data_IF_057794987821
#
_entry.id   IF_057794987821
#
_cell.length_a   1.000
_cell.length_b   1.000
_cell.length_c   1.000
_cell.angle_alpha   90.00
_cell.angle_beta   90.00
_cell.angle_gamma   90.00
#
_symmetry.space_group_name_H-M   'P 1'
#
loop_
_entity.id
_entity.type
_entity.pdbx_description
1 polymer ?
#
# COMPACT_ATOMS: atom_id res chain seq x y z
N UNK A 1 -28.27 -2.02 28.52
CA UNK A 1 -29.34 -1.92 28.67
C UNK A 1 -29.87 -0.48 28.38
N UNK A 2 -30.36 0.22 26.94
CA UNK A 2 -31.12 1.37 26.39
C UNK A 2 -31.66 1.00 25.56
N UNK A 3 -32.55 0.75 25.59
CA UNK A 3 -33.56 0.66 24.27
C UNK A 3 -34.16 2.03 24.55
N UNK A 4 -33.83 2.53 23.11
CA UNK A 4 -34.16 4.55 22.85
C UNK A 4 -34.95 4.13 21.63
N UNK A 5 -36.25 4.91 21.84
CA UNK A 5 -37.18 5.10 21.08
C UNK A 5 -36.81 5.37 19.23
N UNK A 6 -36.86 4.45 18.43
CA UNK A 6 -36.86 4.65 17.31
C UNK A 6 -38.04 4.59 16.25
N UNK A 7 -39.36 4.60 16.58
CA UNK A 7 -40.82 4.53 16.24
C UNK A 7 -41.30 5.72 16.56
N UNK A 8 -41.21 6.64 16.73
CA UNK A 8 -41.80 7.88 16.79
C UNK A 8 -41.34 9.17 15.29
N UNK A 9 -40.17 8.81 15.01
CA UNK A 9 -39.76 9.81 14.05
C UNK A 9 -39.94 9.38 12.75
N UNK A 10 -40.55 8.32 12.45
CA UNK A 10 -40.96 7.73 11.33
C UNK A 10 -42.50 8.75 10.51
N UNK A 11 -42.96 9.10 11.22
CA UNK A 11 -44.65 9.64 11.11
C UNK A 11 -44.53 11.13 10.54
N UNK A 12 -43.51 11.62 11.35
CA UNK A 12 -42.77 13.14 11.40
C UNK A 12 -43.05 13.32 9.74
N UNK A 13 -41.86 12.51 9.69
CA UNK A 13 -41.26 12.93 8.46
C UNK A 13 -42.65 12.65 6.93
N UNK A 14 -43.00 12.02 7.22
CA UNK A 14 -44.56 11.86 6.50
C UNK A 14 -45.26 13.18 6.32
N UNK A 15 -45.40 13.62 7.33
CA UNK A 15 -46.56 14.95 7.45
C UNK A 15 -45.39 16.14 6.56
N UNK A 16 -44.31 16.26 6.89
CA UNK A 16 -43.24 17.08 6.21
C UNK A 16 -42.97 17.03 4.99
N UNK A 17 -42.75 15.45 4.65
CA UNK A 17 -43.12 15.57 3.07
C UNK A 17 -44.57 15.88 2.07
N UNK A 18 -45.01 15.39 2.91
CA UNK A 18 -46.82 15.55 2.37
C UNK A 18 -46.58 17.31 2.11
N UNK A 19 -46.07 18.26 3.37
CA UNK A 19 -46.09 19.32 3.01
C UNK A 19 -45.41 19.94 2.18
N UNK A 20 -44.11 19.49 1.20
CA UNK A 20 -43.21 20.19 0.83
C UNK A 20 -43.22 19.35 -0.87
N UNK A 21 -44.56 18.78 -0.92
CA UNK A 21 -45.27 18.33 -2.36
C UNK A 21 -46.91 19.02 -2.19
N UNK A 22 -47.13 19.54 -1.49
CA UNK A 22 -48.29 20.80 -1.48
C UNK A 22 -48.17 21.39 -2.93
N UNK A 23 -48.96 20.93 -3.98
CA UNK A 23 -48.90 21.11 -4.83
C UNK A 23 -49.90 22.38 -5.59
N UNK A 24 -49.66 23.63 -4.72
CA UNK A 24 -50.23 25.12 -4.58
C UNK A 24 -49.17 26.00 -4.79
N UNK A 25 -47.46 25.31 -4.87
CA UNK A 25 -46.49 26.14 -5.79
C UNK A 25 -46.36 26.79 -7.02
N UNK A 26 -46.36 27.61 -7.58
CA UNK A 26 -46.56 27.92 -9.25
C UNK A 26 -46.28 26.35 -9.72
N UNK A 27 -47.04 25.94 -10.69
CA UNK A 27 -46.29 24.76 -11.81
C UNK A 27 -44.61 25.01 -12.23
N UNK A 28 -43.66 24.97 -11.70
CA UNK A 28 -42.76 25.25 -12.66
C UNK A 28 -42.44 24.34 -13.87
N UNK A 29 -43.49 24.09 -14.79
CA UNK A 29 -43.04 23.32 -16.40
C UNK A 29 -42.05 23.80 -17.08
N UNK A 30 -41.24 22.80 -17.28
CA UNK A 30 -39.47 23.32 -17.65
C UNK A 30 -40.58 23.21 -19.11
N UNK A 31 -40.73 23.97 -19.97
CA UNK A 31 -41.63 24.11 -21.68
C UNK A 31 -39.93 24.14 -21.92
N UNK A 32 -39.58 22.70 -22.42
CA UNK A 32 -38.43 22.76 -23.97
C UNK A 32 -39.03 22.59 -25.15
N UNK A 33 -38.49 23.85 -25.72
CA UNK A 33 -39.57 24.67 -27.05
C UNK A 33 -38.36 22.89 -27.90
N UNK A 34 -39.00 22.35 -27.95
CA UNK A 34 -38.41 21.27 -28.78
C UNK A 34 -39.74 20.39 -29.51
N UNK A 35 -39.87 20.02 -30.84
CA UNK A 35 -40.80 18.67 -31.17
C UNK A 35 -40.84 17.62 -30.24
N UNK A 36 -42.31 17.10 -30.58
CA UNK A 36 -42.12 15.74 -29.65
C UNK A 36 -40.99 14.33 -29.95
N UNK A 37 -40.63 14.62 -31.61
CA UNK A 37 -39.65 13.23 -32.37
C UNK A 37 -38.65 14.07 -31.51
N UNK A 38 -37.76 15.29 -31.47
CA UNK A 38 -36.79 15.63 -31.04
C UNK A 38 -36.64 15.20 -29.76
N UNK A 39 -37.64 15.52 -28.93
CA UNK A 39 -37.76 15.02 -27.72
C UNK A 39 -37.01 13.58 -26.97
N UNK A 40 -38.39 12.95 -28.01
CA UNK A 40 -38.11 11.40 -27.90
C UNK A 40 -36.29 10.52 -28.30
N UNK A 41 -36.06 11.53 -29.59
CA UNK A 41 -34.74 11.27 -29.74
C UNK A 41 -34.01 11.57 -28.73
N UNK A 42 -33.56 12.91 -28.45
CA UNK A 42 -32.74 13.50 -26.85
C UNK A 42 -32.82 12.48 -25.94
N UNK A 43 -34.20 12.09 -25.52
CA UNK A 43 -34.27 11.07 -24.59
C UNK A 43 -33.92 9.91 -24.84
N UNK A 44 -34.00 9.02 -26.02
CA UNK A 44 -33.47 7.62 -26.17
C UNK A 44 -31.60 7.63 -26.67
N UNK A 45 -31.26 9.39 -27.35
CA UNK A 45 -29.78 9.26 -27.03
C UNK A 45 -29.22 9.66 -25.68
N UNK A 46 -29.92 10.09 -24.63
CA UNK A 46 -29.57 10.01 -23.21
C UNK A 46 -29.71 8.53 -22.49
N UNK A 47 -30.47 7.31 -22.74
CA UNK A 47 -30.65 6.08 -22.52
C UNK A 47 -29.97 5.13 -23.56
N UNK A 48 -28.96 5.77 -24.19
CA UNK A 48 -28.03 4.92 -25.42
C UNK A 48 -27.36 3.89 -24.68
N UNK A 49 -26.95 2.62 -24.77
CA UNK A 49 -26.00 2.05 -23.60
C UNK A 49 -25.03 2.41 -23.44
N UNK A 50 -24.40 3.07 -22.76
CA UNK A 50 -22.95 4.01 -22.78
C UNK A 50 -21.82 2.27 -22.90
N UNK A 51 -21.01 2.43 -23.38
CA UNK A 51 -19.92 1.68 -22.91
C UNK A 51 -18.66 2.27 -22.07
N UNK A 52 -18.28 1.66 -20.94
CA UNK A 52 -17.62 2.18 -20.15
C UNK A 52 -15.94 1.52 -20.62
N UNK A 53 -15.26 2.36 -20.84
CA UNK A 53 -13.23 1.73 -20.86
C UNK A 53 -12.92 2.27 -19.03
N UNK A 54 -12.35 1.83 -18.17
CA UNK A 54 -12.05 1.68 -17.33
C UNK A 54 -10.42 1.23 -17.21
N UNK A 55 -9.63 1.48 -16.68
CA UNK A 55 -7.94 1.47 -16.17
C UNK A 55 -7.37 2.20 -15.07
N UNK A 56 -6.61 1.15 -14.51
CA UNK A 56 -6.41 1.22 -13.17
C UNK A 56 -4.46 1.41 -13.59
N UNK A 57 -3.97 2.44 -12.58
CA UNK A 57 -2.67 2.62 -12.66
C UNK A 57 -1.66 2.17 -11.50
N UNK A 58 -0.89 1.36 -11.33
CA UNK A 58 0.01 1.39 -10.17
C UNK A 58 1.00 2.06 -9.70
N UNK A 59 1.34 2.61 -8.94
CA UNK A 59 2.36 3.56 -8.25
C UNK A 59 2.39 4.39 -8.01
N UNK A 60 3.77 5.68 -7.08
CA UNK A 60 3.57 6.38 -6.66
C UNK A 60 3.49 7.43 -7.52
N UNK A 61 2.63 8.66 -7.05
CA UNK A 61 2.31 10.20 -7.68
C UNK A 61 2.48 11.16 -6.63
N UNK A 62 2.77 12.11 -7.61
CA UNK A 62 2.39 13.30 -7.05
C UNK A 62 1.77 14.30 -7.50
N UNK A 63 0.45 14.75 -7.47
CA UNK A 63 -0.28 15.87 -8.27
C UNK A 63 -0.51 16.79 -7.34
N UNK A 64 -0.46 18.01 -8.27
CA UNK A 64 -0.18 18.98 -7.82
C UNK A 64 -1.40 20.11 -8.16
N UNK A 65 -2.53 21.11 -8.05
CA UNK A 65 -3.18 22.05 -8.76
C UNK A 65 -2.54 22.38 -10.30
N UNK A 66 -1.47 22.31 -10.71
CA UNK A 66 -1.35 22.82 -12.24
C UNK A 66 -1.62 21.55 -13.16
N UNK A 67 -1.36 20.42 -12.49
CA UNK A 67 -1.56 18.85 -13.10
C UNK A 67 -3.08 18.40 -13.40
N UNK A 68 -3.89 18.98 -12.57
CA UNK A 68 -5.22 19.25 -12.66
C UNK A 68 -5.57 19.91 -13.78
N UNK A 69 -5.35 20.83 -13.68
CA UNK A 69 -5.29 22.11 -14.50
C UNK A 69 -5.01 21.52 -16.16
N UNK A 70 -3.79 21.43 -16.32
CA UNK A 70 -2.95 20.44 -17.09
C UNK A 70 -3.87 19.86 -17.88
N UNK A 71 -4.30 18.74 -16.96
CA UNK A 71 -5.35 17.61 -17.15
C UNK A 71 -6.74 17.97 -18.20
N UNK A 72 -7.16 19.37 -17.27
CA UNK A 72 -8.45 19.62 -17.95
C UNK A 72 -8.39 20.45 -19.47
N UNK A 73 -7.33 21.00 -19.41
CA UNK A 73 -6.90 21.70 -20.77
C UNK A 73 -6.88 20.57 -21.92
N UNK A 74 -6.12 19.27 -21.54
CA UNK A 74 -5.59 18.78 -22.10
C UNK A 74 -6.75 17.76 -22.87
N UNK A 75 -7.63 17.08 -22.22
CA UNK A 75 -8.76 16.73 -22.57
C UNK A 75 -9.93 18.10 -23.40
N UNK A 76 -10.15 19.24 -22.68
CA UNK A 76 -11.07 20.01 -23.17
C UNK A 76 -10.80 20.50 -25.02
N UNK A 77 -9.19 20.44 -24.93
CA UNK A 77 -8.68 20.42 -26.49
C UNK A 77 -9.17 19.54 -27.11
N UNK A 78 -8.59 18.35 -27.02
CA UNK A 78 -9.00 17.42 -27.44
C UNK A 78 -10.43 16.82 -27.96
N UNK A 79 -11.22 16.98 -27.33
CA UNK A 79 -12.61 16.76 -27.11
C UNK A 79 -13.44 17.76 -27.81
N UNK A 80 -12.42 19.18 -28.00
CA UNK A 80 -12.95 20.41 -28.79
C UNK A 80 -12.22 20.19 -30.45
N UNK A 81 -11.58 19.87 -30.45
CA UNK A 81 -10.59 19.53 -31.94
C UNK A 81 -10.98 18.55 -32.46
N UNK A 82 -12.20 17.54 -32.15
CA UNK A 82 -12.58 15.94 -32.76
C UNK A 82 -13.89 15.98 -33.55
N UNK A 83 -14.39 17.14 -32.43
CA UNK A 83 -15.98 16.61 -32.63
C UNK A 83 -16.58 18.04 -32.05
N UNK A 84 -17.76 18.67 -32.71
CA UNK A 84 -18.55 19.77 -32.03
C UNK A 84 -18.84 19.30 -30.50
N UNK A 85 -18.65 19.89 -29.15
CA UNK A 85 -18.90 19.55 -27.93
C UNK A 85 -18.97 20.64 -27.04
N UNK A 86 -19.78 20.54 -25.93
CA UNK A 86 -20.04 21.63 -25.02
C UNK A 86 -20.08 21.10 -23.90
N UNK A 87 -18.85 21.35 -22.65
CA UNK A 87 -18.75 21.25 -21.43
C UNK A 87 -20.03 21.43 -21.27
N UNK A 88 -20.81 20.37 -20.11
CA UNK A 88 -22.28 20.73 -19.09
C UNK A 88 -21.68 20.94 -17.80
N UNK A 89 -20.95 19.84 -17.43
CA UNK A 89 -20.59 19.86 -16.12
C UNK A 89 -18.96 20.08 -15.99
N UNK A 90 -17.82 20.20 -15.05
CA UNK A 90 -16.82 19.69 -14.92
C UNK A 90 -16.88 19.79 -13.40
N UNK A 91 -16.47 18.71 -12.50
CA UNK A 91 -16.41 18.68 -11.04
C UNK A 91 -15.11 18.30 -10.76
N UNK A 92 -14.46 18.98 -9.71
CA UNK A 92 -13.36 18.25 -8.89
C UNK A 92 -14.09 18.10 -7.38
N UNK A 93 -13.67 17.18 -6.56
CA UNK A 93 -14.55 16.74 -5.63
C UNK A 93 -12.85 16.21 -4.86
N UNK A 94 -12.47 16.83 -4.09
CA UNK A 94 -11.58 16.97 -3.09
C UNK A 94 -12.00 15.80 -1.69
N UNK A 95 -10.92 14.80 -1.18
CA UNK A 95 -11.50 13.61 -0.32
C UNK A 95 -10.12 14.46 0.93
N UNK A 96 -10.41 14.56 2.32
CA UNK A 96 -10.04 15.06 3.19
C UNK A 96 -9.78 14.08 4.11
N UNK A 97 -8.52 13.85 4.93
CA UNK A 97 -8.09 12.85 6.24
C UNK A 97 -9.16 13.37 6.87
N UNK A 98 -9.90 14.29 7.27
CA UNK A 98 -11.16 14.44 8.36
C UNK A 98 -12.54 13.73 8.04
N UNK A 99 -12.03 13.26 6.60
CA UNK A 99 -13.47 12.86 5.86
C UNK A 99 -14.34 13.88 5.00
N UNK A 100 -14.22 15.52 5.53
CA UNK A 100 -14.86 15.92 4.81
C UNK A 100 -14.44 16.04 3.29
N UNK A 101 -15.15 16.67 2.45
CA UNK A 101 -15.34 16.40 1.44
C UNK A 101 -15.24 17.72 0.59
N UNK A 102 -14.74 18.18 -0.11
CA UNK A 102 -15.48 19.92 -0.59
C UNK A 102 -15.72 19.42 -2.24
N UNK A 103 -16.79 20.33 -3.13
CA UNK A 103 -16.73 20.02 -4.70
C UNK A 103 -16.94 21.24 -5.09
N UNK A 104 -16.05 21.29 -6.21
CA UNK A 104 -15.81 22.60 -7.03
C UNK A 104 -17.11 22.22 -8.65
N UNK A 105 -17.92 22.89 -8.96
CA UNK A 105 -18.46 22.83 -10.40
C UNK A 105 -18.06 23.38 -11.49
N UNK A 106 -16.60 24.47 -11.32
CA UNK A 106 -15.97 24.75 -12.32
C UNK A 106 -14.46 24.61 -12.05
N UNK A 107 -13.86 25.34 -13.51
CA UNK A 107 -12.24 25.03 -13.06
C UNK A 107 -12.15 26.27 -12.22
N UNK A 108 -12.77 27.75 -12.61
CA UNK A 108 -12.28 28.51 -12.27
C UNK A 108 -12.22 28.65 -10.26
N UNK A 109 -13.60 28.28 -9.99
CA UNK A 109 -13.64 27.88 -8.87
C UNK A 109 -12.60 27.07 -8.04
N UNK A 110 -12.23 26.02 -8.95
CA UNK A 110 -11.25 25.45 -8.12
C UNK A 110 -10.17 25.78 -8.25
N UNK A 111 -9.65 26.79 -9.03
CA UNK A 111 -8.29 27.60 -9.14
C UNK A 111 -8.23 28.45 -7.92
N UNK A 112 -9.69 29.11 -7.77
CA UNK A 112 -9.53 30.11 -6.78
C UNK A 112 -9.78 29.82 -5.46
N UNK A 113 -10.06 28.00 -5.13
CA UNK A 113 -10.58 27.60 -4.33
C UNK A 113 -8.76 27.90 -3.23
N UNK A 114 -8.71 27.84 -2.26
CA UNK A 114 -7.77 27.64 -0.96
C UNK A 114 -8.09 27.25 0.20
N UNK A 115 -8.11 25.49 0.50
CA UNK A 115 -8.05 25.59 1.83
C UNK A 115 -7.32 26.21 2.86
N UNK A 116 -8.05 26.83 3.42
CA UNK A 116 -7.68 27.19 5.52
C UNK A 116 -7.18 26.83 6.29
N UNK A 117 -8.34 25.40 6.26
CA UNK A 117 -7.88 24.50 7.18
C UNK A 117 -6.70 23.01 7.17
N UNK A 118 -5.97 23.25 8.12
CA UNK A 118 -4.61 22.13 8.30
C UNK A 118 -5.43 20.66 8.02
N UNK A 119 -5.96 20.53 7.02
CA UNK A 119 -6.47 19.05 6.54
C UNK A 119 -5.46 18.77 5.58
N UNK A 120 -5.07 17.22 5.48
CA UNK A 120 -4.35 17.04 4.34
C UNK A 120 -5.63 16.21 3.32
N UNK A 121 -5.24 16.48 1.91
CA UNK A 121 -5.69 15.80 0.82
C UNK A 121 -5.16 14.12 0.65
N UNK A 122 -6.36 13.46 0.23
CA UNK A 122 -6.30 11.84 0.57
C UNK A 122 -6.87 11.21 -0.89
N UNK A 123 -7.66 11.65 -1.16
CA UNK A 123 -7.97 11.11 -2.46
C UNK A 123 -8.75 12.55 -3.70
N UNK A 124 -9.04 12.29 -4.65
CA UNK A 124 -9.43 13.21 -5.60
C UNK A 124 -10.06 12.86 -6.44
N UNK A 125 -11.23 13.24 -6.83
CA UNK A 125 -12.25 12.64 -8.24
C UNK A 125 -12.10 13.92 -9.29
N UNK A 126 -11.95 13.94 -10.10
CA UNK A 126 -12.18 14.50 -11.16
C UNK A 126 -13.39 14.35 -12.53
N UNK A 127 -14.43 15.23 -12.89
CA UNK A 127 -15.19 14.37 -13.54
C UNK A 127 -15.43 15.34 -14.81
N UNK A 128 -15.68 15.09 -15.64
CA UNK A 128 -16.34 15.98 -16.71
C UNK A 128 -17.47 15.24 -17.59
N UNK A 129 -18.34 15.99 -18.25
CA UNK A 129 -19.28 15.80 -18.77
C UNK A 129 -19.71 16.55 -19.94
N UNK A 130 -19.60 15.64 -21.30
CA UNK A 130 -19.43 16.38 -22.35
C UNK A 130 -20.58 16.05 -22.98
N UNK A 131 -21.21 16.70 -23.50
CA UNK A 131 -22.50 16.84 -24.83
C UNK A 131 -21.43 16.41 -26.62
N UNK A 132 -21.51 15.67 -26.87
CA UNK A 132 -20.62 15.42 -28.10
C UNK A 132 -21.16 14.79 -29.30
N UNK A 133 -21.54 16.20 -30.07
CA UNK A 133 -21.95 15.48 -31.38
C UNK A 133 -21.72 15.13 -32.65
N UNK A 134 -21.43 13.71 -32.58
CA UNK A 134 -20.73 12.63 -33.47
C UNK A 134 -21.29 12.98 -35.05
N UNK A 135 -20.97 13.01 -36.01
CA UNK A 135 -21.12 13.15 -37.65
C UNK A 135 -22.31 12.29 -38.13
N UNK A 136 -22.01 11.11 -37.65
CA UNK A 136 -23.47 9.48 -37.52
C UNK A 136 -24.56 9.99 -37.07
N UNK A 137 -24.82 10.65 -36.35
CA UNK A 137 -25.89 11.43 -35.24
C UNK A 137 -26.15 12.75 -35.38
N UNK A 138 -27.85 12.86 -35.38
CA UNK A 138 -28.51 13.63 -35.17
C UNK A 138 -28.44 14.87 -33.76
N UNK A 139 -28.56 14.05 -33.03
CA UNK A 139 -28.64 14.56 -31.93
C UNK A 139 -27.23 14.63 -31.07
N UNK A 140 -26.94 15.08 -29.91
CA UNK A 140 -25.54 14.92 -29.05
C UNK A 140 -25.70 14.32 -28.03
N UNK A 141 -24.51 13.87 -28.05
CA UNK A 141 -24.71 12.39 -26.79
C UNK A 141 -23.93 12.85 -25.74
N UNK A 142 -24.53 12.31 -24.47
CA UNK A 142 -23.81 12.48 -23.05
C UNK A 142 -22.16 11.28 -23.41
N UNK A 143 -21.49 12.32 -22.79
CA UNK A 143 -20.09 11.12 -22.74
C UNK A 143 -19.60 11.44 -20.82
N UNK A 144 -19.26 10.80 -20.28
CA UNK A 144 -18.68 11.48 -19.20
C UNK A 144 -16.96 10.85 -18.92
N UNK A 145 -15.99 11.30 -18.51
CA UNK A 145 -14.95 10.86 -18.34
C UNK A 145 -14.61 10.91 -16.48
N UNK A 146 -14.07 10.08 -15.85
CA UNK A 146 -13.94 10.55 -14.25
C UNK A 146 -12.27 10.25 -14.11
N UNK A 147 -11.76 10.35 -13.39
CA UNK A 147 -9.98 10.42 -13.02
C UNK A 147 -10.18 10.60 -11.61
N UNK A 148 -9.57 9.61 -11.02
CA UNK A 148 -9.76 9.33 -9.42
C UNK A 148 -8.26 9.15 -8.67
N UNK A 149 -7.74 10.33 -8.29
CA UNK A 149 -6.59 10.16 -7.33
C UNK A 149 -6.91 9.29 -5.89
N UNK A 150 -6.17 8.34 -5.18
CA UNK A 150 -6.16 8.09 -3.89
C UNK A 150 -7.02 6.73 -3.99
N UNK A 151 -7.20 7.09 -1.97
CA UNK A 151 -8.56 5.43 -1.91
C UNK A 151 -9.74 6.17 -2.09
N UNK A 152 -10.46 5.69 -3.35
CA UNK A 152 -11.70 5.49 -4.21
C UNK A 152 -11.97 4.33 -3.33
N UNK A 153 -13.61 4.81 -2.58
CA UNK A 153 -14.04 3.93 -2.31
C UNK A 153 -14.60 2.68 -3.27
N UNK A 154 -13.66 1.91 -3.87
CA UNK A 154 -14.44 1.14 -5.26
C UNK A 154 -15.57 -0.02 -4.49
N UNK A 155 -16.59 0.31 -4.59
CA UNK A 155 -17.39 -0.78 -4.41
C UNK A 155 -17.65 -1.76 -5.43
N UNK A 156 -16.93 -2.36 -5.49
CA UNK A 156 -16.72 -3.32 -6.15
C UNK A 156 -18.24 -4.91 -5.54
N UNK A 157 -19.37 -4.23 -5.83
CA UNK A 157 -20.43 -5.27 -5.44
C UNK A 157 -20.43 -6.12 -6.62
N UNK A 158 -19.84 -7.00 -6.59
CA UNK A 158 -19.95 -8.84 -6.55
C UNK A 158 -20.54 -9.64 -5.62
N UNK A 159 -21.76 -10.02 -6.88
CA UNK A 159 -22.60 -10.84 -5.52
C UNK A 159 -22.50 -11.14 -3.94
N UNK A 160 -23.25 -9.93 -3.11
CA UNK A 160 -23.46 -9.98 -2.06
C UNK A 160 -22.85 -9.39 -1.30
N UNK A 161 -21.00 -9.68 -1.27
CA UNK A 161 -20.07 -9.85 -0.43
C UNK A 161 -19.36 -8.42 -0.68
N UNK A 162 -19.67 -7.10 -0.06
CA UNK A 162 -18.89 -6.11 0.16
C UNK A 162 -17.68 -5.99 0.34
N UNK A 163 -15.82 -6.75 -0.12
CA UNK A 163 -14.57 -6.68 0.44
C UNK A 163 -15.01 -4.97 -0.09
N UNK A 164 -14.91 -3.89 0.97
CA UNK A 164 -13.50 -2.65 0.72
C UNK A 164 -12.16 -3.09 0.41
N UNK A 165 -11.90 -3.66 -0.81
CA UNK A 165 -10.24 -3.16 -1.15
C UNK A 165 -9.80 -1.64 -0.67
N UNK A 166 -9.09 -1.21 0.17
CA UNK A 166 -8.87 -0.01 0.36
C UNK A 166 -7.65 -0.10 -0.85
N UNK A 167 -7.33 0.03 -2.23
CA UNK A 167 -6.20 0.48 -3.41
C UNK A 167 -5.84 1.60 -2.44
N UNK A 168 -4.68 1.40 -1.65
CA UNK A 168 -4.12 2.80 -0.92
C UNK A 168 -3.69 3.80 -2.12
N UNK A 169 -3.31 3.44 -2.83
CA UNK A 169 -2.34 4.33 -3.65
C UNK A 169 -2.45 4.00 -5.20
N UNK A 170 -3.73 3.99 -5.82
CA UNK A 170 -3.74 4.46 -7.42
C UNK A 170 -4.33 5.15 -8.19
N UNK A 171 -4.34 5.20 -9.24
CA UNK A 171 -4.96 6.34 -10.14
C UNK A 171 -5.77 5.50 -11.11
N UNK A 172 -6.98 5.67 -11.11
CA UNK A 172 -7.88 5.06 -11.72
C UNK A 172 -8.38 6.03 -12.94
N UNK A 173 -9.07 5.66 -14.05
CA UNK A 173 -10.23 6.46 -14.56
C UNK A 173 -11.17 5.52 -15.52
N UNK A 174 -12.29 6.04 -15.65
CA UNK A 174 -13.37 5.60 -16.11
C UNK A 174 -13.99 6.46 -17.40
N UNK A 175 -14.02 5.74 -18.42
CA UNK A 175 -14.86 7.04 -19.92
C UNK A 175 -16.22 6.30 -19.52
N UNK A 176 -17.71 6.58 -19.54
CA UNK A 176 -18.56 5.87 -20.52
C UNK A 176 -18.90 7.19 -21.45
N UNK A 177 -18.76 6.19 -22.24
CA UNK A 177 -18.95 6.92 -24.07
C UNK A 177 -19.84 6.14 -24.88
N UNK A 178 -20.54 6.64 -26.05
CA UNK A 178 -20.59 5.98 -27.07
C UNK A 178 -20.23 5.62 -28.20
N UNK A 179 -19.41 6.91 -28.75
CA UNK A 179 -18.72 6.39 -29.80
C UNK A 179 -17.21 5.87 -29.45
N UNK A 180 -16.69 4.47 -30.13
CA UNK A 180 -15.95 3.75 -29.83
C UNK A 180 -14.40 4.00 -30.10
N UNK A 181 -14.42 5.21 -31.30
CA UNK A 181 -13.13 5.86 -32.06
C UNK A 181 -12.80 6.80 -30.81
N UNK A 182 -13.76 7.61 -30.30
CA UNK A 182 -13.74 8.85 -29.16
C UNK A 182 -13.01 7.87 -28.31
N UNK A 183 -13.80 7.21 -27.44
CA UNK A 183 -13.42 6.51 -26.12
C UNK A 183 -11.97 6.27 -26.36
N UNK A 184 -11.53 5.33 -27.33
CA UNK A 184 -10.27 4.97 -27.63
C UNK A 184 -9.32 5.99 -27.21
N UNK A 185 -9.48 6.97 -28.06
CA UNK A 185 -8.45 8.23 -28.00
C UNK A 185 -8.13 9.26 -26.88
N UNK A 186 -9.57 9.42 -25.93
CA UNK A 186 -9.46 9.89 -24.43
C UNK A 186 -8.73 8.71 -23.52
N UNK A 187 -9.09 7.34 -24.45
CA UNK A 187 -7.91 6.49 -23.12
C UNK A 187 -7.01 6.91 -23.40
N UNK A 188 -5.99 6.96 -24.60
CA UNK A 188 -4.40 7.06 -24.88
C UNK A 188 -3.98 7.80 -24.69
N UNK A 189 -5.01 9.33 -24.85
CA UNK A 189 -4.93 10.41 -23.95
C UNK A 189 -4.53 10.38 -22.39
N UNK A 190 -5.25 10.06 -21.75
CA UNK A 190 -4.92 9.95 -20.35
C UNK A 190 -4.28 9.12 -19.75
N UNK A 191 -4.03 7.89 -20.53
CA UNK A 191 -3.25 6.67 -20.46
C UNK A 191 -1.21 7.58 -20.26
N UNK A 192 -1.65 8.19 -21.39
CA UNK A 192 -0.41 9.08 -21.39
C UNK A 192 0.43 9.59 -20.70
N UNK A 193 -0.76 10.96 -19.90
CA UNK A 193 -0.75 11.91 -19.00
C UNK A 193 -0.31 11.11 -17.89
N UNK A 194 -1.41 10.23 -17.04
CA UNK A 194 -0.92 9.28 -16.23
C UNK A 194 0.14 8.96 -16.13
N UNK A 195 0.68 8.13 -16.99
CA UNK A 195 1.94 7.69 -17.29
C UNK A 195 2.98 8.58 -16.78
N UNK A 196 3.04 10.05 -17.44
CA UNK A 196 3.94 11.32 -16.99
C UNK A 196 3.86 11.51 -15.75
N UNK A 197 2.85 11.61 -14.84
CA UNK A 197 2.82 12.07 -13.28
C UNK A 197 3.01 11.29 -12.64
N UNK A 198 2.86 9.92 -12.99
CA UNK A 198 3.34 8.71 -12.03
C UNK A 198 4.75 8.32 -12.08
N UNK A 199 5.86 8.36 -10.61
CA UNK A 199 6.77 8.08 -10.52
C UNK A 199 7.37 6.78 -10.62
N UNK A 200 8.22 6.15 -11.67
CA UNK A 200 8.76 5.02 -11.96
C UNK A 200 9.60 4.82 -10.89
N UNK A 201 9.10 3.62 -9.92
CA UNK A 201 10.11 3.29 -8.68
C UNK A 201 11.50 2.44 -9.78
N UNK A 202 12.66 2.64 -8.92
CA UNK A 202 13.78 2.18 -9.42
C UNK A 202 13.56 0.71 -9.08
N UNK A 203 14.59 -0.34 -10.35
CA UNK A 203 14.05 -1.59 -10.50
C UNK A 203 14.87 -2.45 -8.62
N UNK A 204 15.75 -1.78 -8.47
CA UNK A 204 16.54 -2.25 -7.07
C UNK A 204 15.57 -2.07 -5.66
N UNK A 205 14.45 -1.10 -5.85
CA UNK A 205 13.50 -0.89 -4.60
C UNK A 205 12.37 -1.92 -4.77
N UNK A 206 11.62 -1.78 -6.08
CA UNK A 206 10.73 -2.38 -6.80
C UNK A 206 11.27 -4.15 -6.83
N UNK A 207 12.14 -4.86 -6.44
CA UNK A 207 13.16 -6.05 -6.52
C UNK A 207 12.80 -6.29 -4.91
N UNK A 208 13.41 -5.37 -4.04
CA UNK A 208 13.78 -5.55 -2.54
C UNK A 208 12.21 -5.47 -2.10
N UNK A 209 11.57 -4.57 -2.25
CA UNK A 209 10.20 -5.02 -1.77
C UNK A 209 9.04 -5.99 -2.00
N UNK A 210 9.07 -6.04 -3.53
CA UNK A 210 8.34 -7.38 -4.28
C UNK A 210 8.85 -8.76 -3.32
N UNK A 211 10.43 -9.21 -3.20
CA UNK A 211 10.75 -9.98 -1.88
C UNK A 211 11.19 -9.87 -0.44
N UNK A 212 10.29 -8.78 -0.25
CA UNK A 212 10.78 -8.44 1.61
C UNK A 212 10.64 -9.85 2.47
N UNK A 213 9.63 -10.16 2.25
CA UNK A 213 9.47 -11.08 3.50
C UNK A 213 10.39 -12.30 2.97
N UNK A 214 10.81 -12.76 2.12
CA UNK A 214 12.00 -13.58 1.58
C UNK A 214 13.36 -13.08 1.64
N UNK A 215 13.88 -12.28 1.49
CA UNK A 215 14.87 -11.35 2.29
C UNK A 215 15.01 -10.91 3.87
N UNK A 216 13.73 -10.77 4.24
CA UNK A 216 13.36 -11.08 5.81
C UNK A 216 13.87 -12.20 6.58
N UNK A 217 13.27 -12.98 5.63
CA UNK A 217 13.35 -14.64 6.02
C UNK A 217 14.97 -14.94 6.14
N UNK A 218 15.48 -15.23 4.83
CA UNK A 218 16.61 -15.09 4.42
C UNK A 218 17.62 -14.59 5.78
N UNK A 219 17.31 -13.25 5.55
CA UNK A 219 18.95 -12.39 6.54
C UNK A 219 18.58 -12.72 8.10
N UNK A 220 17.69 -13.07 8.12
CA UNK A 220 16.67 -13.87 9.34
C UNK A 220 17.35 -15.30 9.67
N UNK A 221 17.53 -15.78 8.67
CA UNK A 221 17.49 -17.38 9.38
C UNK A 221 18.71 -17.39 8.80
N UNK A 222 19.86 -16.82 8.28
CA UNK A 222 21.14 -16.76 7.78
C UNK A 222 21.83 -16.49 9.49
N UNK A 223 21.59 -15.63 10.17
CA UNK A 223 22.14 -15.53 11.81
C UNK A 223 21.52 -16.61 12.60
N UNK A 224 20.58 -17.54 12.11
CA UNK A 224 20.15 -18.91 13.36
C UNK A 224 21.14 -19.92 12.52
N UNK A 225 21.08 -20.18 11.21
CA UNK A 225 22.21 -20.95 10.40
C UNK A 225 23.71 -21.37 11.02
N UNK A 226 24.28 -20.28 11.15
CA UNK A 226 25.35 -19.39 11.49
C UNK A 226 25.99 -19.56 12.63
N UNK A 227 25.03 -19.69 13.72
CA UNK A 227 24.83 -20.02 14.90
C UNK A 227 24.75 -21.19 15.45
N UNK A 228 24.33 -22.06 14.19
CA UNK A 228 24.15 -23.26 14.71
C UNK A 228 25.17 -24.59 13.96
N UNK A 229 25.77 -23.75 12.96
CA UNK A 229 26.84 -24.04 12.49
C UNK A 229 27.95 -23.99 13.37
N UNK A 230 28.22 -22.97 13.95
CA UNK A 230 28.98 -22.66 15.32
C UNK A 230 29.06 -23.51 16.26
N UNK A 231 27.93 -23.76 16.62
CA UNK A 231 27.27 -24.81 17.59
C UNK A 231 27.72 -26.10 17.35
N UNK A 232 28.11 -26.48 16.12
CA UNK A 232 28.61 -28.16 15.49
C UNK A 232 29.87 -28.06 15.75
N UNK A 233 30.54 -27.30 15.57
CA UNK A 233 31.80 -27.16 15.78
C UNK A 233 32.05 -26.65 17.22
N UNK A 234 33.07 -26.43 17.97
CA UNK A 234 33.02 -26.45 19.11
C UNK A 234 32.24 -27.92 20.17
N UNK A 235 30.71 -28.24 19.81
CA UNK A 235 30.64 -29.64 20.13
C UNK A 235 31.69 -30.38 19.61
N UNK A 236 32.08 -30.40 18.37
CA UNK A 236 33.36 -30.80 17.53
C UNK A 236 34.79 -30.81 18.42
N UNK A 237 35.17 -29.63 19.12
CA UNK A 237 36.15 -29.19 19.22
C UNK A 237 36.16 -29.56 20.65
N UNK A 238 35.20 -29.46 21.58
CA UNK A 238 34.65 -30.07 23.28
C UNK A 238 34.87 -31.84 22.61
N UNK A 239 34.40 -32.26 22.30
CA UNK A 239 34.63 -33.97 21.79
C UNK A 239 36.47 -34.03 21.99
N UNK A 240 36.83 -33.08 21.04
CA UNK A 240 38.06 -33.53 20.55
C UNK A 240 38.96 -33.25 21.91
N UNK A 241 38.79 -32.35 22.69
CA UNK A 241 39.67 -31.62 23.67
C UNK A 241 39.20 -32.93 24.70
N UNK A 242 38.19 -33.62 24.98
CA UNK A 242 37.82 -34.41 26.19
C UNK A 242 38.71 -35.80 25.92
N UNK A 243 38.67 -35.73 24.30
CA UNK A 243 39.57 -37.60 23.94
C UNK A 243 40.65 -37.71 24.21
N UNK A 244 41.33 -36.00 23.82
CA UNK A 244 42.81 -35.71 23.70
C UNK A 244 42.90 -35.95 25.55
N UNK A 245 42.32 -35.48 26.72
CA UNK A 245 42.79 -35.47 28.01
C UNK A 245 42.39 -36.75 28.50
N UNK A 246 41.45 -37.87 27.92
CA UNK A 246 41.22 -39.01 28.35
C UNK A 246 42.34 -39.61 27.75
N UNK A 247 42.87 -39.77 26.40
CA UNK A 247 43.98 -40.41 25.91
C UNK A 247 44.92 -39.74 26.55
N UNK A 248 45.70 -38.81 27.13
CA UNK A 248 46.53 -38.49 28.10
C UNK A 248 46.56 -39.22 29.48
N UNK A 249 45.65 -39.12 30.06
CA UNK A 249 45.91 -40.03 30.93
C UNK A 249 45.61 -41.65 30.88
N UNK A 250 45.38 -42.24 29.72
CA UNK A 250 45.38 -43.18 29.20
C UNK A 250 46.70 -44.08 29.29
N UNK A 251 47.30 -42.90 28.50
CA UNK A 251 48.83 -43.27 27.79
C UNK A 251 49.90 -43.35 28.77
N UNK A 252 49.56 -42.84 30.41
CA UNK A 252 50.39 -43.11 30.95
C UNK A 252 49.82 -44.58 31.73
N UNK A 253 51.52 -45.17 31.08
CA UNK A 253 51.41 -47.26 31.76
C UNK A 253 51.87 -47.58 32.63
N UNK A 254 52.41 -46.43 33.71
CA UNK A 254 52.40 -46.97 34.73
C UNK A 254 51.74 -47.74 35.73
N UNK A 255 51.84 -48.93 35.86
CA UNK A 255 50.58 -50.12 36.55
C UNK A 255 51.23 -49.70 37.65
N UNK A 256 51.43 -49.06 38.17
CA UNK A 256 51.06 -48.32 39.71
C UNK A 256 49.43 -47.99 40.36
N UNK A 257 49.16 -48.62 41.60
CA UNK A 257 47.89 -48.02 41.94
C UNK A 257 47.35 -47.30 41.94
N UNK A 258 48.28 -45.75 42.33
CA UNK A 258 47.91 -44.67 41.89
C UNK A 258 47.60 -44.25 40.98
N UNK A 259 48.26 -44.49 39.39
CA UNK A 259 47.45 -44.45 38.30
C UNK A 259 46.19 -44.75 37.67
N UNK A 260 45.90 -46.30 38.06
CA UNK A 260 44.85 -46.59 38.35
C UNK A 260 43.55 -46.17 39.01
N UNK A 261 43.66 -45.62 40.47
CA UNK A 261 43.14 -44.82 40.88
C UNK A 261 43.04 -43.19 40.30
N UNK A 262 43.27 -42.73 39.51
CA UNK A 262 43.29 -41.42 39.22
C UNK A 262 42.74 -41.51 37.60
N UNK A 263 43.15 -42.82 37.13
CA UNK A 263 41.84 -42.95 36.23
C UNK A 263 40.31 -43.23 36.78
N UNK A 264 39.98 -44.00 37.67
CA UNK A 264 39.26 -44.43 37.69
C UNK A 264 38.46 -42.83 38.57
N UNK A 265 39.14 -42.01 39.25
CA UNK A 265 38.45 -40.54 39.79
C UNK A 265 38.06 -39.98 38.55
N UNK A 266 39.33 -39.75 37.58
CA UNK A 266 38.97 -38.80 35.96
C UNK A 266 37.65 -39.46 35.55
N UNK A 267 37.20 -40.55 35.33
CA UNK A 267 35.76 -40.70 34.90
C UNK A 267 34.69 -40.54 35.72
N UNK A 268 34.71 -41.11 37.33
CA UNK A 268 33.47 -40.71 38.72
C UNK A 268 33.70 -39.04 38.36
N UNK A 269 34.76 -37.54 38.23
CA UNK A 269 34.92 -36.69 38.10
C UNK A 269 33.91 -36.35 36.91
N UNK A 270 34.24 -37.02 35.90
CA UNK A 270 33.56 -36.98 34.39
C UNK A 270 31.86 -36.99 34.48
N UNK A 271 31.38 -38.34 35.09
CA UNK A 271 30.33 -38.60 35.08
C UNK A 271 29.81 -37.34 35.82
N UNK A 272 30.11 -37.47 37.67
CA UNK A 272 29.28 -36.59 38.34
C UNK A 272 29.74 -35.22 37.93
N UNK A 273 30.46 -34.22 37.27
CA UNK A 273 30.39 -33.32 37.11
C UNK A 273 29.24 -32.64 36.17
N UNK A 274 29.11 -33.88 35.38
CA UNK A 274 27.96 -33.37 34.46
C UNK A 274 28.39 -32.44 33.18
N UNK A 275 29.62 -32.13 32.85
CA UNK A 275 29.99 -31.64 32.18
C UNK A 275 29.47 -31.58 30.53
N UNK A 276 28.92 -32.71 30.06
CA UNK A 276 28.23 -32.68 28.98
C UNK A 276 27.02 -31.78 29.37
N UNK A 277 26.06 -32.65 30.00
CA UNK A 277 24.50 -32.26 30.25
C UNK A 277 25.12 -30.30 30.54
N UNK A 278 26.04 -29.80 31.31
CA UNK A 278 25.67 -28.44 31.27
C UNK A 278 26.24 -27.80 29.90
N UNK A 279 27.25 -28.56 29.18
CA UNK A 279 27.41 -27.77 27.78
C UNK A 279 26.26 -28.10 26.57
N UNK A 280 25.58 -29.55 26.57
CA UNK A 280 24.48 -28.97 25.99
C UNK A 280 23.05 -28.52 26.47
N UNK A 281 23.03 -27.86 27.54
CA UNK A 281 21.75 -27.07 27.77
C UNK A 281 22.67 -25.71 27.49
N UNK A 282 23.75 -25.19 27.66
CA UNK A 282 24.24 -24.11 27.26
C UNK A 282 24.14 -23.54 25.95
N UNK A 283 24.49 -25.01 24.90
CA UNK A 283 24.19 -24.86 23.37
C UNK A 283 22.58 -24.60 23.19
N UNK A 284 22.04 -25.22 23.77
CA UNK A 284 20.49 -25.46 23.41
C UNK A 284 19.23 -24.12 24.17
N UNK A 285 20.17 -23.69 24.73
CA UNK A 285 19.99 -22.31 25.20
C UNK A 285 20.21 -21.16 24.35
N UNK A 286 21.23 -21.36 23.89
CA UNK A 286 22.22 -20.10 22.78
C UNK A 286 21.21 -20.67 21.73
N UNK A 287 21.01 -21.74 21.10
CA UNK A 287 20.62 -22.34 19.99
C UNK A 287 18.46 -21.30 19.97
N UNK A 288 18.43 -21.58 21.27
CA UNK A 288 17.04 -20.78 21.59
C UNK A 288 17.11 -19.41 21.34
N UNK A 289 17.59 -18.67 21.59
CA UNK A 289 18.16 -17.09 21.61
C UNK A 289 17.85 -17.19 20.60
N UNK A 290 18.89 -17.39 19.80
CA UNK A 290 19.39 -17.48 18.31
C UNK A 290 18.28 -17.27 17.49
N UNK A 291 17.55 -18.36 17.60
CA UNK A 291 15.93 -18.42 17.17
C UNK A 291 14.98 -17.63 16.95
N UNK A 292 14.63 -16.91 18.69
CA UNK A 292 13.96 -15.80 18.56
C UNK A 292 14.14 -14.65 18.20
N UNK A 293 16.01 -14.10 18.58
CA UNK A 293 16.41 -13.27 17.63
C UNK A 293 16.49 -13.40 16.03
N UNK A 294 16.70 -14.10 15.36
CA UNK A 294 16.69 -14.22 13.75
C UNK A 294 15.34 -13.92 13.37
N UNK A 295 14.14 -14.54 14.47
CA UNK A 295 13.17 -14.28 13.39
C UNK A 295 12.41 -12.66 14.16
N UNK A 296 12.76 -11.96 15.03
CA UNK A 296 12.57 -10.59 15.24
C UNK A 296 13.23 -10.03 14.19
N UNK A 297 14.24 -10.36 13.96
CA UNK A 297 15.54 -9.23 12.92
C UNK A 297 15.00 -9.74 11.73
N UNK A 298 14.51 -10.86 11.13
CA UNK A 298 13.59 -10.77 9.84
C UNK A 298 12.52 -9.73 9.63
N UNK A 299 11.76 -9.97 10.73
CA UNK A 299 10.61 -9.34 10.80
C UNK A 299 10.75 -7.66 10.60
N UNK A 300 11.45 -7.02 11.28
CA UNK A 300 12.52 -6.16 11.43
C UNK A 300 12.97 -5.87 10.13
N UNK A 301 13.86 -6.68 9.37
CA UNK A 301 14.27 -6.49 8.10
C UNK A 301 13.20 -6.11 6.86
N UNK A 302 12.37 -7.11 6.52
CA UNK A 302 10.63 -7.13 6.19
C UNK A 302 10.22 -6.24 6.00
N UNK A 303 9.60 -5.63 7.39
CA UNK A 303 9.45 -4.44 7.34
C UNK A 303 10.10 -3.35 6.72
N UNK A 304 11.35 -3.35 7.05
CA UNK A 304 12.00 -1.89 6.44
C UNK A 304 12.19 -1.76 5.11
N UNK A 305 12.02 -3.48 4.19
CA UNK A 305 12.17 -3.67 3.17
C UNK A 305 11.07 -3.22 2.28
N UNK A 306 10.24 -3.70 2.74
CA UNK A 306 8.34 -2.83 2.45
C UNK A 306 8.44 -1.27 2.43
N UNK A 307 9.14 -0.55 1.87
CA UNK A 307 9.52 0.71 1.95
C UNK A 307 8.80 1.09 0.62
N UNK A 308 7.35 0.92 0.37
CA UNK A 308 6.67 1.76 -1.20
C UNK A 308 6.46 3.31 -0.87
N UNK A 309 6.74 3.89 -2.24
CA UNK A 309 6.46 5.19 -2.09
C UNK A 309 5.08 5.70 -1.92
N UNK A 310 4.80 6.38 -1.20
CA UNK A 310 3.42 6.83 -0.92
C UNK A 310 2.99 7.52 -2.30
N UNK A 311 1.97 7.78 -2.51
CA UNK A 311 1.50 9.16 -3.62
C UNK A 311 0.86 10.11 -2.27
N UNK A 312 0.81 11.48 -3.24
CA UNK A 312 0.75 12.69 -2.64
C UNK A 312 -0.13 13.28 -3.65
N UNK A 313 -0.70 14.15 -3.02
CA UNK A 313 -2.03 14.87 -3.27
C UNK A 313 -1.77 16.13 -2.68
N UNK A 314 -1.31 17.71 -3.60
CA UNK A 314 -0.73 18.43 -2.80
C UNK A 314 -1.63 20.29 -3.09
N UNK A 315 -3.04 19.63 -2.38
CA UNK A 315 -3.70 20.49 -2.23
C UNK A 315 -3.65 21.53 -1.35
N UNK A 316 -3.18 21.36 0.04
CA UNK A 316 -3.41 21.97 0.92
C UNK A 316 -1.79 22.12 1.22
N UNK A 317 -1.46 23.44 1.79
CA UNK A 317 -0.21 23.10 2.77
C UNK A 317 0.16 22.51 3.58
N UNK A 318 -0.96 21.42 4.37
CA UNK A 318 -0.49 20.46 5.00
C UNK A 318 -0.30 19.39 4.47
N UNK A 319 -0.97 19.02 3.03
CA UNK A 319 -0.61 17.74 2.54
C UNK A 319 1.31 18.03 2.01
N UNK A 320 1.58 19.45 1.76
CA UNK A 320 2.93 19.34 1.46
C UNK A 320 3.79 19.28 2.60
N UNK A 321 3.49 19.53 4.06
CA UNK A 321 4.42 19.44 5.06
C UNK A 321 4.29 17.96 5.59
N UNK A 322 3.39 17.47 4.77
CA UNK A 322 3.01 15.63 5.51
C UNK A 322 3.63 14.69 4.49
N UNK A 323 3.79 15.23 2.98
CA UNK A 323 4.58 14.49 2.28
C UNK A 323 6.82 14.92 2.70
N UNK A 324 6.55 15.80 3.30
CA UNK A 324 7.69 16.27 3.67
C UNK A 324 8.69 15.32 4.92
N UNK A 325 7.62 15.30 5.61
CA UNK A 325 7.28 14.37 7.44
C UNK A 325 7.92 12.62 6.40
N UNK A 326 6.69 12.79 5.98
CA UNK A 326 7.09 11.04 5.33
C UNK A 326 7.73 10.38 4.37
N UNK A 327 8.67 11.56 3.39
CA UNK A 327 9.49 11.12 2.87
C UNK A 327 10.79 11.28 3.73
N UNK A 328 11.48 11.96 4.93
CA UNK A 328 11.67 11.73 5.27
C UNK A 328 11.79 10.41 6.56
N UNK A 329 10.58 10.08 6.97
CA UNK A 329 10.51 8.99 7.35
C UNK A 329 11.02 7.61 6.93
N UNK A 330 10.53 7.73 5.33
CA UNK A 330 11.05 6.20 4.20
C UNK A 330 12.19 6.33 4.01
N UNK A 331 12.88 7.72 3.75
CA UNK A 331 14.83 7.44 4.10
C UNK A 331 14.99 6.96 5.36
N UNK A 332 15.12 7.24 6.50
CA UNK A 332 15.04 6.73 7.64
C UNK A 332 14.48 5.09 7.66
N UNK A 333 13.53 4.44 7.44
CA UNK A 333 12.77 3.25 7.15
C UNK A 333 14.16 2.67 5.98
N UNK A 334 14.97 2.81 5.17
CA UNK A 334 16.00 2.37 4.20
C UNK A 334 17.19 2.60 4.64
N UNK A 335 17.51 3.27 5.47
CA UNK A 335 19.13 3.48 6.53
C UNK A 335 18.65 2.46 7.13
N UNK A 336 17.72 2.23 8.24
CA UNK A 336 17.08 1.16 8.84
C UNK A 336 17.51 -0.30 8.65
N UNK A 337 16.57 -0.77 7.63
CA UNK A 337 17.12 -1.62 5.85
C UNK A 337 18.58 -2.17 5.93
N UNK A 338 19.62 -1.02 5.52
CA UNK A 338 20.82 -1.48 5.47
C UNK A 338 21.73 -1.10 6.17
N UNK A 339 21.26 -0.39 7.47
CA UNK A 339 22.05 -1.48 8.84
C UNK A 339 21.98 -2.24 9.33
N UNK A 340 20.13 -2.68 9.50
CA UNK A 340 19.98 -3.95 10.01
C UNK A 340 20.58 -5.04 9.72
N UNK A 341 20.49 -5.36 7.82
CA UNK A 341 20.90 -5.91 7.23
C UNK A 341 22.68 -6.05 7.44
N UNK A 342 23.16 -4.78 7.38
CA UNK A 342 24.81 -5.39 7.90
C UNK A 342 25.23 -5.74 9.39
N UNK A 343 24.37 -5.30 10.43
CA UNK A 343 24.15 -5.52 11.56
C UNK A 343 23.99 -7.19 12.23
N UNK A 344 23.35 -7.97 11.12
CA UNK A 344 22.85 -9.39 11.25
C UNK A 344 24.24 -10.24 10.86
N UNK A 345 24.89 -9.41 9.41
CA UNK A 345 25.83 -9.77 8.94
C UNK A 345 27.17 -9.57 10.37
N UNK A 346 27.18 -8.78 10.57
CA UNK A 346 28.30 -8.94 11.56
C UNK A 346 28.44 -9.63 12.92
N UNK A 347 26.26 -9.45 13.37
CA UNK A 347 26.62 -10.55 14.35
C UNK A 347 27.04 -11.90 13.91
N UNK A 348 26.57 -12.24 12.90
CA UNK A 348 27.15 -13.15 12.55
C UNK A 348 28.30 -14.40 12.59
N UNK A 349 29.44 -13.12 12.51
CA UNK A 349 30.53 -12.76 12.18
C UNK A 349 31.86 -12.78 13.74
N UNK A 350 30.67 -11.76 14.73
CA UNK A 350 31.05 -11.57 15.70
C UNK A 350 30.67 -13.39 16.36
N UNK A 351 29.87 -13.61 16.88
CA UNK A 351 29.49 -14.73 17.20
C UNK A 351 30.41 -15.89 16.76
N UNK A 352 30.32 -15.91 15.52
CA UNK A 352 32.13 -16.86 15.07
C UNK A 352 32.91 -16.54 16.19
N UNK A 353 33.33 -15.67 16.02
CA UNK A 353 35.00 -15.35 16.75
C UNK A 353 34.72 -15.17 18.55
N UNK A 354 33.50 -14.54 18.70
CA UNK A 354 33.25 -14.95 20.29
C UNK A 354 33.23 -16.70 20.58
N UNK A 355 32.75 -17.49 19.90
CA UNK A 355 32.56 -18.60 20.11
C UNK A 355 33.84 -19.59 20.01
N UNK A 356 34.61 -19.59 18.94
CA UNK A 356 36.02 -19.82 18.94
C UNK A 356 37.19 -19.40 19.81
N UNK A 357 36.53 -17.93 20.71
CA UNK A 357 37.83 -17.70 21.67
C UNK A 357 37.66 -18.54 23.18
N UNK A 358 36.16 -18.61 23.29
CA UNK A 358 35.65 -18.78 24.76
C UNK A 358 35.48 -20.25 25.09
N UNK A 359 34.76 -20.99 23.80
CA UNK A 359 34.64 -22.20 23.94
C UNK A 359 35.81 -23.14 23.31
#
# INVERSE_FOLDING_TARGET
>A
MRKFRQGQNILEIGEIMSDLFDSSGPNFNVVLPCTPETFKEFVSGLLGAPQTITREFEGSYEVHQEDIVNLYHLIDQRVSQQNPSTCVQFTVKTIYDDGSTVKQNSLSDFCAYNEIRPVISVGLVITWTYLVKFRDKAAPEKQIITVSFGQTDKIIASRGIRIKFLSMDAIDFRIDHTGRTWGADIEALLTNHINNITKKEPNIKKIVRKNSELIGLLLGGSLFITTAIAGVMANSDFLDKQQKIAADILRNKSADIGNMLSKLEYLINQNASGQWHIFYNKLAIMLFVALFASIIIGIVIAEAADNREPSFILLTKKSQENKNIVLKKMKKKWVVFIISSMLSIALGILSNIIYNKYF
#
